data_IF_741710291918
#
_entry.id   IF_741710291918
#
_cell.length_a   1.000
_cell.length_b   1.000
_cell.length_c   1.000
_cell.angle_alpha   90.00
_cell.angle_beta   90.00
_cell.angle_gamma   90.00
#
_symmetry.space_group_name_H-M   'P 1'
#
loop_
_entity.id
_entity.type
_entity.pdbx_description
1 polymer ?
#
# COMPACT_ATOMS: atom_id res chain seq x y z
N UNK A 1 1.66 -36.26 80.57
CA UNK A 1 0.34 -35.90 79.76
C UNK A 1 0.59 -34.61 78.31
N UNK A 2 0.28 -35.14 77.52
CA UNK A 2 0.68 -34.47 76.08
C UNK A 2 0.94 -35.10 74.71
N UNK A 3 -0.13 -35.70 74.46
CA UNK A 3 0.25 -36.79 73.43
C UNK A 3 0.58 -36.37 71.78
N UNK A 4 1.76 -36.18 71.48
CA UNK A 4 1.33 -35.69 70.06
C UNK A 4 1.65 -36.92 68.83
N UNK A 5 0.55 -37.05 68.03
CA UNK A 5 0.56 -37.93 67.02
C UNK A 5 0.66 -37.20 65.20
N UNK A 6 1.59 -38.01 64.66
CA UNK A 6 1.83 -37.55 63.29
C UNK A 6 0.99 -37.28 62.52
N UNK A 7 0.90 -36.33 61.17
CA UNK A 7 0.42 -36.02 60.18
C UNK A 7 0.32 -37.14 59.02
N UNK A 8 -0.56 -37.32 58.39
CA UNK A 8 -1.05 -38.57 57.47
C UNK A 8 -1.38 -37.36 56.07
N UNK A 9 -0.74 -37.80 55.20
CA UNK A 9 -0.73 -37.02 53.94
C UNK A 9 -1.88 -38.00 53.28
N UNK A 10 -2.89 -37.15 52.66
CA UNK A 10 -3.88 -38.01 51.55
C UNK A 10 -3.79 -37.29 50.47
N UNK A 11 -2.80 -38.19 49.24
CA UNK A 11 -3.65 -38.26 47.43
C UNK A 11 -4.80 -38.16 47.56
N UNK A 12 -5.52 -37.06 46.77
CA UNK A 12 -6.61 -37.74 45.97
C UNK A 12 -5.64 -37.70 44.39
N UNK A 13 -6.24 -39.15 44.04
CA UNK A 13 -5.84 -38.49 42.56
C UNK A 13 -7.69 -39.16 41.83
N UNK A 14 -8.03 -38.21 41.23
CA UNK A 14 -8.40 -37.75 40.11
C UNK A 14 -8.42 -38.09 39.20
N UNK A 15 -9.30 -39.45 39.11
CA UNK A 15 -9.57 -40.45 37.60
C UNK A 15 -10.76 -39.43 36.02
N UNK A 16 -9.92 -39.97 35.26
CA UNK A 16 -11.21 -38.93 34.03
C UNK A 16 -12.33 -39.69 33.81
N UNK A 17 -13.32 -38.70 33.15
CA UNK A 17 -14.85 -38.99 33.03
C UNK A 17 -14.82 -39.31 31.82
N UNK A 18 -15.51 -40.82 31.20
CA UNK A 18 -15.32 -41.08 29.82
C UNK A 18 -17.04 -40.98 29.61
N UNK A 19 -16.75 -40.47 27.84
CA UNK A 19 -17.74 -40.55 26.88
C UNK A 19 -19.45 -40.09 27.25
N UNK A 20 -19.98 -39.24 26.73
CA UNK A 20 -21.13 -39.51 25.95
C UNK A 20 -21.19 -39.01 24.31
N UNK A 21 -21.79 -40.14 23.70
CA UNK A 21 -21.85 -40.12 22.11
C UNK A 21 -22.72 -38.59 21.95
N UNK A 22 -22.71 -38.19 20.83
CA UNK A 22 -23.90 -38.10 20.32
C UNK A 22 -23.44 -37.31 18.64
N UNK A 23 -23.94 -38.50 17.71
CA UNK A 23 -23.45 -38.13 16.32
C UNK A 23 -24.22 -37.47 15.23
N UNK A 24 -23.86 -36.20 15.03
CA UNK A 24 -24.51 -35.36 13.43
C UNK A 24 -24.17 -35.49 12.37
N UNK A 25 -23.89 -36.40 11.63
CA UNK A 25 -23.64 -36.77 10.11
C UNK A 25 -24.48 -35.96 9.08
N UNK A 26 -23.89 -34.61 8.91
CA UNK A 26 -23.85 -33.81 7.62
C UNK A 26 -23.14 -33.77 6.52
N UNK A 27 -23.10 -35.14 5.56
CA UNK A 27 -22.63 -35.04 4.54
C UNK A 27 -22.64 -34.04 3.16
N UNK A 28 -21.33 -33.34 3.41
CA UNK A 28 -21.66 -32.42 1.96
C UNK A 28 -21.47 -33.19 0.84
N UNK A 29 -22.11 -33.41 -0.31
CA UNK A 29 -21.78 -33.68 -1.54
C UNK A 29 -21.10 -32.85 -1.73
N UNK A 30 -19.63 -33.61 -2.95
CA UNK A 30 -19.19 -32.43 -3.76
C UNK A 30 -20.01 -32.03 -4.92
N UNK A 31 -20.59 -30.97 -5.23
CA UNK A 31 -21.00 -30.67 -7.09
C UNK A 31 -20.00 -30.96 -7.67
N UNK A 32 -20.72 -31.84 -8.31
CA UNK A 32 -19.74 -31.50 -10.11
C UNK A 32 -19.86 -30.79 -10.97
N UNK A 33 -19.17 -29.88 -11.04
CA UNK A 33 -19.06 -29.14 -12.12
C UNK A 33 -19.13 -29.55 -13.70
N UNK A 34 -19.78 -29.06 -14.22
CA UNK A 34 -19.96 -29.49 -15.73
C UNK A 34 -19.16 -28.64 -16.64
N UNK A 35 -18.52 -28.58 -17.75
CA UNK A 35 -17.95 -27.75 -18.37
C UNK A 35 -18.70 -26.77 -19.02
N UNK A 36 -18.77 -25.63 -18.97
CA UNK A 36 -19.37 -24.87 -20.05
C UNK A 36 -18.49 -24.67 -21.15
N UNK A 37 -19.03 -25.01 -22.36
CA UNK A 37 -18.42 -25.22 -23.82
C UNK A 37 -18.44 -23.01 -23.82
N UNK A 38 -17.63 -22.87 -24.61
CA UNK A 38 -17.47 -21.08 -24.65
C UNK A 38 -18.31 -21.00 -25.94
N UNK A 39 -18.90 -20.51 -25.70
CA UNK A 39 -19.60 -19.72 -27.21
C UNK A 39 -19.41 -18.75 -28.14
N UNK A 40 -18.21 -18.71 -28.70
CA UNK A 40 -17.67 -17.53 -29.37
C UNK A 40 -18.88 -16.08 -29.60
N UNK A 41 -18.88 -15.23 -29.35
CA UNK A 41 -19.48 -14.21 -30.40
C UNK A 41 -19.10 -13.29 -31.36
N UNK A 42 -19.10 -14.09 -32.44
CA UNK A 42 -18.54 -12.93 -33.43
C UNK A 42 -19.49 -11.81 -33.39
N UNK A 43 -18.60 -10.62 -33.49
CA UNK A 43 -18.76 -9.38 -33.45
C UNK A 43 -19.45 -9.23 -35.30
N UNK A 44 -20.34 -8.23 -35.15
CA UNK A 44 -21.06 -7.85 -36.20
C UNK A 44 -20.38 -6.69 -37.54
N UNK A 45 -19.95 -6.73 -38.33
CA UNK A 45 -19.25 -5.61 -39.17
C UNK A 45 -19.72 -4.66 -39.53
N UNK A 46 -20.08 -3.79 -38.60
CA UNK A 46 -21.05 -2.47 -39.16
C UNK A 46 -20.55 -1.69 -38.51
N UNK A 47 -19.39 -1.01 -38.00
CA UNK A 47 -18.94 0.32 -37.45
C UNK A 47 -17.58 0.42 -37.92
N UNK A 48 -17.66 0.58 -39.35
CA UNK A 48 -16.61 1.49 -40.22
C UNK A 48 -17.63 2.85 -40.90
N UNK A 49 -16.75 3.74 -40.55
CA UNK A 49 -17.44 5.35 -41.29
C UNK A 49 -18.47 6.16 -40.16
N UNK A 50 -17.62 7.24 -39.80
CA UNK A 50 -18.20 8.84 -39.67
C UNK A 50 -16.82 8.95 -38.53
N UNK A 51 -16.57 9.89 -38.22
CA UNK A 51 -16.05 10.94 -39.66
C UNK A 51 -14.94 12.05 -38.96
N UNK A 52 -13.95 12.46 -39.88
CA UNK A 52 -13.23 13.01 -39.62
C UNK A 52 -13.67 14.66 -39.25
N UNK A 53 -14.08 15.66 -37.97
CA UNK A 53 -14.03 16.76 -38.02
C UNK A 53 -13.26 17.57 -37.20
N UNK A 54 -12.12 18.42 -37.51
CA UNK A 54 -11.32 19.39 -36.87
C UNK A 54 -12.34 20.45 -36.21
N UNK A 55 -12.26 20.70 -34.74
CA UNK A 55 -12.83 21.81 -34.43
C UNK A 55 -12.20 22.96 -34.28
N UNK A 56 -12.81 24.23 -34.46
CA UNK A 56 -11.69 25.50 -34.87
C UNK A 56 -11.36 25.69 -33.35
N UNK A 57 -9.81 26.18 -33.98
CA UNK A 57 -8.77 26.96 -32.93
C UNK A 57 -9.73 28.57 -32.06
N UNK A 58 -9.51 28.28 -31.11
CA UNK A 58 -10.15 29.47 -29.93
C UNK A 58 -8.79 29.88 -29.86
N UNK A 59 -8.48 31.24 -29.97
CA UNK A 59 -7.63 32.28 -29.54
C UNK A 59 -7.49 32.02 -27.93
N UNK A 60 -6.35 31.68 -27.25
CA UNK A 60 -6.33 32.46 -26.08
C UNK A 60 -6.07 33.70 -25.86
N UNK A 61 -6.31 34.37 -24.50
CA UNK A 61 -5.45 35.53 -24.13
C UNK A 61 -4.03 35.33 -23.48
N UNK A 62 -3.07 35.96 -24.09
CA UNK A 62 -1.59 36.01 -22.82
C UNK A 62 -2.04 36.29 -21.30
N UNK A 63 -1.89 35.53 -20.03
CA UNK A 63 -1.59 35.61 -18.59
C UNK A 63 -0.21 36.66 -18.37
N UNK A 64 -0.22 37.33 -17.58
CA UNK A 64 1.57 37.73 -17.09
C UNK A 64 2.38 37.07 -16.55
N UNK A 65 3.14 36.92 -16.96
CA UNK A 65 4.01 36.04 -15.79
C UNK A 65 4.20 37.09 -14.58
N UNK A 66 4.12 36.53 -13.54
CA UNK A 66 5.03 36.40 -11.95
C UNK A 66 6.23 36.19 -12.03
N UNK A 67 7.18 37.24 -12.04
CA UNK A 67 8.08 37.01 -11.56
C UNK A 67 8.84 36.27 -9.81
N UNK A 68 9.46 35.55 -9.92
CA UNK A 68 10.01 34.56 -8.83
C UNK A 68 11.75 33.95 -8.84
N UNK A 69 12.38 34.68 -9.81
CA UNK A 69 13.74 34.49 -9.28
C UNK A 69 14.35 35.57 -8.61
N UNK A 70 14.29 35.20 -7.05
CA UNK A 70 15.04 35.46 -6.27
C UNK A 70 15.41 35.01 -4.89
N UNK A 71 14.85 34.42 -4.62
CA UNK A 71 15.07 33.45 -3.27
C UNK A 71 15.77 32.24 -2.89
N UNK A 72 16.19 31.60 -3.86
CA UNK A 72 16.56 30.26 -3.79
C UNK A 72 18.20 30.61 -3.38
N UNK A 73 19.16 31.29 -4.19
CA UNK A 73 20.74 31.66 -3.45
C UNK A 73 21.31 32.17 -2.24
N UNK A 74 20.30 32.20 -1.31
CA UNK A 74 21.09 32.31 -0.24
C UNK A 74 21.12 31.25 0.78
N UNK A 75 20.43 30.01 0.37
CA UNK A 75 20.46 28.71 1.44
C UNK A 75 21.45 27.71 1.44
N UNK A 76 21.83 27.56 0.47
CA UNK A 76 23.12 26.24 -0.12
C UNK A 76 24.20 26.77 1.08
N UNK A 77 24.86 27.87 1.06
CA UNK A 77 25.91 28.53 1.56
C UNK A 77 25.62 27.94 3.39
N UNK A 78 24.42 28.04 4.00
CA UNK A 78 25.11 27.86 5.65
C UNK A 78 25.12 26.57 5.74
N UNK A 79 25.12 25.54 4.85
CA UNK A 79 25.19 23.79 5.16
C UNK A 79 26.36 23.52 5.21
N UNK A 80 27.34 24.01 4.93
CA UNK A 80 28.93 23.72 5.17
C UNK A 80 29.57 24.89 6.40
N UNK A 81 28.88 25.75 6.96
CA UNK A 81 29.32 26.10 8.28
C UNK A 81 29.70 25.17 9.41
N UNK A 82 31.08 25.39 10.16
CA UNK A 82 31.07 24.69 11.29
C UNK A 82 30.32 24.51 12.57
N UNK A 83 29.87 24.30 13.40
CA UNK A 83 28.85 24.00 14.14
C UNK A 83 28.59 24.97 15.08
N UNK A 84 29.52 25.78 15.58
CA UNK A 84 29.39 27.15 16.01
C UNK A 84 29.02 28.10 15.14
N UNK A 85 29.01 28.42 13.96
CA UNK A 85 28.20 29.39 13.06
C UNK A 85 27.10 29.08 12.90
N UNK A 86 26.99 27.32 12.25
CA UNK A 86 25.39 27.32 12.40
C UNK A 86 24.53 27.77 13.82
N UNK A 87 24.83 27.48 14.65
CA UNK A 87 24.56 28.35 16.20
C UNK A 87 24.37 29.55 16.21
N UNK A 88 25.08 30.54 15.70
CA UNK A 88 24.92 31.76 15.58
C UNK A 88 24.00 32.06 14.45
N UNK A 89 23.69 31.63 13.24
CA UNK A 89 22.80 31.86 12.34
C UNK A 89 21.36 31.22 12.62
N UNK A 90 21.42 30.57 13.40
CA UNK A 90 20.24 29.98 14.41
C UNK A 90 19.48 30.77 15.59
N UNK A 91 20.13 31.43 15.56
CA UNK A 91 20.19 32.51 16.98
C UNK A 91 19.39 33.47 15.97
N UNK A 92 19.97 34.36 15.32
CA UNK A 92 19.89 35.70 14.18
C UNK A 92 18.66 35.18 13.18
N UNK A 93 18.22 33.56 12.85
CA UNK A 93 16.97 33.23 12.29
C UNK A 93 15.77 33.80 13.48
N UNK A 94 16.41 33.06 14.81
CA UNK A 94 14.88 32.81 15.86
C UNK A 94 14.82 34.38 16.34
N UNK A 95 15.38 35.59 16.63
CA UNK A 95 15.69 36.91 16.94
C UNK A 95 14.72 37.33 15.57
N UNK A 96 14.67 37.40 14.59
CA UNK A 96 14.11 37.81 13.54
C UNK A 96 12.77 37.56 13.27
N UNK A 97 12.12 36.47 14.07
CA UNK A 97 10.65 35.76 13.52
C UNK A 97 10.82 34.60 12.61
N UNK A 98 11.88 34.46 12.22
CA UNK A 98 11.58 33.66 10.91
C UNK A 98 12.39 32.05 11.09
N UNK A 99 11.69 31.79 12.70
CA UNK A 99 12.27 30.11 13.22
C UNK A 99 11.05 29.60 12.52
N UNK A 100 10.53 28.80 11.70
CA UNK A 100 9.74 27.71 11.88
C UNK A 100 11.24 26.53 10.99
N UNK A 101 11.82 26.82 11.67
CA UNK A 101 12.83 25.24 10.86
C UNK A 101 11.63 23.81 10.98
N UNK A 102 11.96 22.89 9.91
CA UNK A 102 11.19 21.95 9.96
C UNK A 102 11.30 21.11 11.12
N UNK A 103 10.79 20.17 11.84
CA UNK A 103 11.42 19.80 12.90
C UNK A 103 11.44 17.87 12.25
N UNK A 104 12.67 18.03 12.24
CA UNK A 104 13.44 16.64 12.29
C UNK A 104 13.54 16.20 12.90
N UNK A 105 12.67 14.91 12.83
CA UNK A 105 12.89 13.39 13.78
C UNK A 105 14.18 12.76 13.94
N UNK A 106 14.79 12.28 14.87
CA UNK A 106 15.80 11.71 14.78
C UNK A 106 16.10 10.94 16.18
N UNK A 107 15.44 9.38 15.74
CA UNK A 107 15.65 8.50 16.67
C UNK A 107 16.82 8.21 18.04
N UNK A 108 17.89 9.28 17.81
CA UNK A 108 18.65 9.27 18.83
C UNK A 108 18.38 10.08 19.96
N UNK A 109 17.00 10.64 20.52
CA UNK A 109 17.20 11.56 21.66
C UNK A 109 16.10 11.13 22.18
N UNK A 110 16.21 10.10 22.59
CA UNK A 110 15.02 9.02 23.00
C UNK A 110 16.07 7.97 24.45
N UNK A 111 16.69 8.83 25.60
CA UNK A 111 17.03 8.14 26.06
C UNK A 111 16.41 8.41 27.54
N UNK A 112 15.93 7.54 28.51
CA UNK A 112 15.28 7.03 29.01
C UNK A 112 15.85 5.83 29.83
N UNK A 113 16.92 5.72 30.96
CA UNK A 113 16.25 5.96 33.00
C UNK A 113 15.52 4.81 32.94
N UNK A 114 15.79 3.95 32.50
CA UNK A 114 14.93 2.36 33.10
C UNK A 114 15.72 1.04 33.00
N UNK A 115 16.80 0.61 33.73
CA UNK A 115 17.30 -0.36 33.75
C UNK A 115 16.50 -1.59 33.96
N UNK A 116 16.08 -2.91 33.28
CA UNK A 116 16.13 -3.92 33.86
C UNK A 116 14.36 -4.23 32.55
N UNK A 117 14.11 -4.05 31.47
CA UNK A 117 12.76 -4.51 30.56
C UNK A 117 14.07 -4.98 29.05
N UNK A 118 13.80 -5.65 28.43
CA UNK A 118 14.45 -5.73 27.23
C UNK A 118 13.99 -4.47 26.27
N UNK A 119 15.01 -3.69 25.56
CA UNK A 119 14.79 -2.83 25.46
C UNK A 119 13.29 -2.67 24.15
N UNK A 120 12.31 -1.96 24.43
CA UNK A 120 11.24 -2.21 23.82
C UNK A 120 11.41 -1.19 22.39
N UNK A 121 11.70 -1.49 21.27
CA UNK A 121 11.89 -1.03 20.04
C UNK A 121 10.67 0.11 19.89
N UNK A 122 10.73 1.84 20.35
CA UNK A 122 9.44 2.26 20.12
C UNK A 122 8.93 2.67 18.41
N UNK A 123 7.93 2.75 18.60
CA UNK A 123 7.47 2.83 16.77
C UNK A 123 6.77 4.37 16.93
N UNK A 124 7.01 5.09 15.55
CA UNK A 124 6.53 5.94 15.16
C UNK A 124 5.16 6.60 14.75
N UNK A 125 4.37 6.95 15.87
CA UNK A 125 2.98 7.01 15.94
C UNK A 125 3.14 9.02 15.32
N UNK A 126 2.72 9.06 14.45
CA UNK A 126 1.81 10.83 14.15
C UNK A 126 0.34 10.75 14.34
N UNK A 127 -0.01 11.36 15.39
CA UNK A 127 -1.30 11.60 15.76
C UNK A 127 -2.10 13.39 15.58
N UNK A 128 -0.75 13.93 15.57
CA UNK A 128 -1.12 15.39 14.94
C UNK A 128 0.23 15.95 14.73
N UNK A 129 0.73 16.79 13.85
CA UNK A 129 1.76 17.57 13.05
C UNK A 129 1.36 17.74 11.97
N UNK A 130 2.07 19.00 11.17
CA UNK A 130 2.22 19.64 10.24
C UNK A 130 3.97 19.94 9.78
N UNK A 131 4.29 19.65 8.50
CA UNK A 131 6.05 19.63 8.26
C UNK A 131 6.85 18.85 8.98
N UNK A 132 6.29 17.50 9.12
CA UNK A 132 7.22 16.62 10.05
C UNK A 132 7.66 15.62 8.60
N UNK A 133 8.97 15.67 8.70
CA UNK A 133 10.22 15.50 8.35
C UNK A 133 10.83 14.11 8.40
N UNK A 134 10.34 12.70 8.30
CA UNK A 134 11.59 11.31 8.76
C UNK A 134 12.12 10.50 7.66
N UNK A 135 13.47 10.58 7.98
CA UNK A 135 14.33 10.54 6.73
C UNK A 135 15.23 10.12 7.23
N UNK A 136 16.25 9.29 6.23
CA UNK A 136 17.10 8.04 6.38
C UNK A 136 17.42 7.62 7.42
N UNK A 137 16.78 7.29 8.03
CA UNK A 137 16.18 6.57 9.35
C UNK A 137 16.25 4.94 9.10
N UNK A 138 16.66 4.19 9.67
CA UNK A 138 16.50 2.31 10.04
C UNK A 138 15.66 1.79 10.41
N UNK A 139 14.56 1.22 9.78
CA UNK A 139 13.43 0.44 10.87
C UNK A 139 13.99 -0.96 10.96
N UNK A 140 14.04 -1.70 12.03
CA UNK A 140 14.54 -2.93 11.99
C UNK A 140 13.85 -3.57 12.85
N UNK A 141 12.91 -4.50 12.62
CA UNK A 141 11.55 -5.36 13.25
C UNK A 141 11.19 -4.70 14.57
N UNK A 142 10.38 -4.03 13.83
CA UNK A 142 9.72 -2.62 13.94
C UNK A 142 7.81 -3.32 14.11
N UNK A 143 7.20 -4.17 14.89
CA UNK A 143 5.82 -4.47 15.05
C UNK A 143 5.26 -4.36 16.32
N UNK A 144 4.15 -4.24 16.26
CA UNK A 144 3.35 -4.72 17.86
C UNK A 144 3.85 -6.10 18.38
N UNK A 145 4.23 -6.10 19.94
CA UNK A 145 4.41 -7.66 20.35
C UNK A 145 2.50 -7.70 20.35
N UNK A 146 2.27 -9.19 19.90
CA UNK A 146 1.18 -9.81 20.19
C UNK A 146 0.47 -10.28 21.35
N UNK A 147 -0.31 -9.85 22.08
CA UNK A 147 -1.38 -9.95 23.65
C UNK A 147 -0.56 -10.71 24.16
N UNK A 148 0.62 -11.67 23.53
CA UNK A 148 0.83 -12.98 24.37
C UNK A 148 0.10 -14.04 24.51
N UNK A 149 -0.74 -13.97 23.81
CA UNK A 149 -2.07 -15.55 23.48
C UNK A 149 -1.17 -16.47 21.94
N UNK A 150 -1.21 -17.43 22.95
CA UNK A 150 -0.40 -18.65 21.89
C UNK A 150 -1.32 -18.78 20.72
N UNK A 151 -0.33 -18.43 19.79
CA UNK A 151 -0.96 -17.86 18.02
C UNK A 151 -0.71 -17.30 17.29
N UNK A 152 -0.41 -16.23 18.44
CA UNK A 152 0.31 -14.82 17.40
C UNK A 152 1.53 -14.71 16.99
N UNK A 153 1.74 -15.07 15.94
CA UNK A 153 3.16 -15.16 15.69
C UNK A 153 4.35 -14.18 15.98
N UNK A 154 5.63 -14.71 15.37
CA UNK A 154 6.62 -14.17 15.53
C UNK A 154 6.75 -12.50 15.29
N UNK A 155 6.17 -11.74 15.87
CA UNK A 155 6.47 -9.86 15.90
C UNK A 155 8.10 -9.80 14.75
N UNK A 156 9.19 -10.32 15.12
CA UNK A 156 10.29 -10.35 14.25
C UNK A 156 10.29 -11.19 13.30
N UNK A 157 9.06 -11.95 12.40
CA UNK A 157 8.70 -12.77 11.48
C UNK A 157 7.73 -12.31 10.41
N UNK A 158 8.14 -11.75 8.91
CA UNK A 158 7.22 -10.68 8.21
C UNK A 158 5.77 -11.64 8.32
N UNK A 159 6.16 -13.07 7.76
CA UNK A 159 5.03 -13.68 7.65
C UNK A 159 4.25 -14.30 9.18
N UNK A 160 4.59 -13.78 9.88
CA UNK A 160 3.61 -14.44 11.25
C UNK A 160 3.36 -13.22 12.58
N UNK A 161 4.36 -11.70 12.36
CA UNK A 161 3.72 -11.10 13.04
C UNK A 161 2.81 -10.65 12.40
N UNK A 162 1.89 -9.81 13.80
CA UNK A 162 0.72 -8.92 13.47
C UNK A 162 0.85 -7.89 12.32
N UNK A 163 -0.34 -7.56 11.36
CA UNK A 163 -0.25 -6.81 10.09
C UNK A 163 -0.43 -5.76 10.54
N UNK A 164 -0.55 -4.98 11.74
CA UNK A 164 -0.83 -3.76 12.30
C UNK A 164 -0.45 -3.31 13.24
N UNK A 165 0.34 -2.03 13.69
CA UNK A 165 0.25 -1.10 12.68
C UNK A 165 1.69 -1.09 11.80
N UNK A 166 1.97 0.01 11.60
CA UNK A 166 3.37 -0.04 10.73
C UNK A 166 4.48 0.73 11.18
N UNK A 167 5.33 0.73 10.86
CA UNK A 167 6.72 1.14 11.37
C UNK A 167 6.81 3.17 11.89
N UNK A 168 6.00 3.49 10.90
CA UNK A 168 5.48 4.67 11.01
C UNK A 168 3.77 4.24 10.72
N UNK A 169 3.26 5.25 11.39
CA UNK A 169 2.10 4.94 11.59
C UNK A 169 1.40 6.57 11.82
N UNK A 170 0.27 6.87 10.51
CA UNK A 170 -0.24 8.46 10.72
C UNK A 170 -1.44 7.71 10.68
N UNK A 171 -2.05 8.24 11.85
CA UNK A 171 -3.55 7.73 12.38
C UNK A 171 -3.61 8.97 13.69
N UNK A 172 -4.14 9.74 12.90
CA UNK A 172 -5.22 11.34 13.35
C UNK A 172 -6.20 10.45 14.91
N UNK A 173 -5.79 10.47 16.10
CA UNK A 173 -7.06 10.73 16.95
C UNK A 173 -8.41 11.35 15.88
N UNK A 174 -9.53 10.47 16.72
CA UNK A 174 -10.87 11.13 16.31
C UNK A 174 -11.27 11.97 16.65
N UNK A 175 -10.39 13.17 16.45
CA UNK A 175 -10.86 14.65 17.03
C UNK A 175 -10.73 15.55 15.77
N UNK A 176 -11.68 16.26 15.69
CA UNK A 176 -12.03 16.20 14.31
C UNK A 176 -10.52 18.33 14.18
N UNK A 177 -10.17 18.28 14.95
CA UNK A 177 -9.15 19.08 15.31
C UNK A 177 -7.54 18.73 14.71
N UNK A 178 -7.40 17.31 14.45
CA UNK A 178 -6.23 17.02 14.09
C UNK A 178 -5.42 17.46 13.05
N UNK A 179 -4.17 17.43 12.97
CA UNK A 179 -3.77 18.36 11.81
C UNK A 179 -2.30 17.15 11.41
N UNK A 180 -2.66 17.10 9.92
CA UNK A 180 -2.30 15.97 9.64
C UNK A 180 -2.08 16.11 8.07
N UNK A 181 -0.70 17.19 8.10
CA UNK A 181 0.09 17.78 6.65
C UNK A 181 1.13 18.04 6.85
N UNK A 182 1.76 18.06 5.06
CA UNK A 182 3.25 17.95 4.58
C UNK A 182 4.16 17.00 5.64
N UNK A 183 3.57 16.13 5.19
CA UNK A 183 4.69 14.67 6.13
C UNK A 183 5.40 13.94 4.95
N UNK A 184 6.65 14.26 5.26
CA UNK A 184 7.63 13.49 4.37
C UNK A 184 8.23 12.58 4.81
N UNK A 185 8.26 11.25 4.48
CA UNK A 185 8.73 10.10 4.65
C UNK A 185 9.52 9.67 3.78
N UNK A 186 11.28 9.32 3.56
CA UNK A 186 12.11 9.96 2.60
C UNK A 186 13.43 8.76 3.00
N UNK A 187 13.89 8.56 1.72
CA UNK A 187 15.04 7.70 1.91
C UNK A 187 15.48 6.95 3.06
N UNK A 188 14.39 6.05 3.69
CA UNK A 188 14.58 5.66 5.04
C UNK A 188 14.48 3.76 4.63
N UNK A 189 15.30 2.96 5.33
CA UNK A 189 15.04 1.35 5.18
C UNK A 189 14.60 0.82 5.84
N UNK A 190 13.92 -0.26 5.85
CA UNK A 190 12.84 -1.08 6.79
C UNK A 190 13.03 -2.52 6.51
N UNK A 191 13.23 -3.18 7.45
CA UNK A 191 13.41 -4.12 7.21
C UNK A 191 13.02 -5.16 8.15
N UNK A 192 12.20 -6.72 8.17
CA UNK A 192 11.68 -7.76 8.86
C UNK A 192 10.99 -6.89 9.28
N UNK A 193 10.45 -7.62 10.29
CA UNK A 193 9.13 -7.33 11.52
C UNK A 193 7.33 -7.45 10.48
N UNK A 194 6.44 -7.53 11.71
CA UNK A 194 5.43 -7.64 11.13
C UNK A 194 4.82 -6.50 10.82
N UNK A 195 3.79 -5.82 10.04
CA UNK A 195 2.75 -5.26 9.50
C UNK A 195 3.77 -4.10 8.58
N UNK A 196 2.74 -3.17 7.87
CA UNK A 196 3.46 -2.35 6.93
C UNK A 196 4.59 -1.24 7.00
N UNK A 197 4.99 -0.58 6.45
CA UNK A 197 6.25 0.26 6.47
C UNK A 197 5.67 1.54 7.16
N UNK A 198 4.57 1.84 6.16
CA UNK A 198 3.97 2.89 6.79
C UNK A 198 2.77 2.86 6.35
N UNK A 199 2.44 2.96 7.76
CA UNK A 199 0.45 2.63 7.98
C UNK A 199 -0.21 3.99 7.78
N UNK A 200 -1.54 4.50 7.31
CA UNK A 200 -1.99 5.29 7.21
C UNK A 200 -3.82 5.17 7.18
N UNK A 201 -3.44 5.45 8.49
CA UNK A 201 -4.88 5.18 8.87
C UNK A 201 -6.34 6.50 9.23
N UNK A 202 -6.69 7.35 8.07
CA UNK A 202 -6.99 8.60 8.19
C UNK A 202 -8.12 9.00 8.21
N UNK A 203 -8.82 9.99 9.25
CA UNK A 203 -10.62 10.32 9.29
C UNK A 203 -10.71 10.58 7.86
N UNK A 204 -11.66 10.19 7.61
CA UNK A 204 -12.62 10.81 5.98
C UNK A 204 -12.28 12.63 6.11
N UNK A 205 -11.51 13.19 4.62
CA UNK A 205 -11.39 14.49 4.85
C UNK A 205 -12.45 15.71 5.01
N UNK A 206 -13.91 15.04 4.76
CA UNK A 206 -15.72 15.51 5.18
C UNK A 206 -15.41 15.85 6.42
N UNK A 207 -14.74 14.90 7.39
CA UNK A 207 -15.11 14.93 8.78
C UNK A 207 -14.44 15.82 9.65
N UNK A 208 -12.78 16.08 8.89
CA UNK A 208 -12.06 16.99 9.89
C UNK A 208 -12.55 18.57 9.41
N UNK A 209 -11.90 19.73 10.00
CA UNK A 209 -11.66 21.01 10.62
C UNK A 209 -10.53 21.20 9.50
N UNK A 210 -9.59 20.79 9.02
CA UNK A 210 -8.26 21.20 8.82
C UNK A 210 -8.66 19.58 7.42
N UNK A 211 -8.50 19.86 6.37
CA UNK A 211 -7.86 18.74 5.40
C UNK A 211 -6.60 18.68 5.77
N UNK A 212 -6.65 17.15 5.99
CA UNK A 212 -5.00 16.07 5.76
C UNK A 212 -4.79 15.95 4.57
N UNK A 213 -3.33 16.30 4.29
CA UNK A 213 -3.04 16.37 2.68
C UNK A 213 -1.74 16.83 3.12
N UNK A 214 -0.69 16.76 1.75
CA UNK A 214 0.36 16.96 1.71
C UNK A 214 1.68 15.70 1.99
N UNK A 215 0.93 14.56 1.76
CA UNK A 215 1.40 13.07 2.47
C UNK A 215 2.33 12.70 1.53
N UNK A 216 3.71 13.07 1.76
CA UNK A 216 4.75 11.67 0.75
C UNK A 216 5.78 10.84 1.24
N UNK A 217 5.89 9.77 0.83
CA UNK A 217 6.67 8.57 0.64
C UNK A 217 7.90 8.17 -0.22
N UNK A 218 8.69 8.83 0.11
CA UNK A 218 9.74 8.61 -1.50
C UNK A 218 10.79 8.13 -1.45
N UNK A 219 11.48 6.89 -1.80
CA UNK A 219 12.88 6.45 -2.47
C UNK A 219 13.12 5.97 -0.90
N UNK A 220 12.19 5.20 -0.15
CA UNK A 220 12.58 4.32 0.56
C UNK A 220 12.65 2.63 0.25
N UNK A 221 13.15 2.01 0.70
CA UNK A 221 13.71 0.76 0.68
C UNK A 221 13.28 -0.19 1.65
N UNK A 222 11.95 -1.08 1.50
CA UNK A 222 11.54 -1.62 2.32
C UNK A 222 11.48 -3.27 1.78
N UNK A 223 12.14 -3.98 2.37
CA UNK A 223 12.18 -5.52 2.53
C UNK A 223 11.71 -6.38 3.67
N UNK A 224 10.96 -7.45 3.32
CA UNK A 224 11.18 -8.94 4.02
C UNK A 224 10.18 -8.59 5.52
N UNK A 225 9.00 -7.19 5.03
CA UNK A 225 8.09 -7.15 5.87
C UNK A 225 6.51 -7.45 5.48
N UNK A 226 5.55 -7.37 6.66
CA UNK A 226 4.22 -8.03 5.63
C UNK A 226 3.45 -6.90 4.62
N UNK A 227 4.02 -5.64 4.67
CA UNK A 227 3.59 -4.86 3.28
C UNK A 227 4.70 -3.89 3.68
N UNK A 228 4.27 -2.95 2.16
CA UNK A 228 4.91 -2.04 2.16
C UNK A 228 4.67 -0.51 2.34
N UNK A 229 3.36 -0.30 1.93
CA UNK A 229 2.45 0.95 2.29
C UNK A 229 0.83 0.45 2.85
N UNK A 230 0.15 1.00 3.80
CA UNK A 230 -1.25 0.98 3.37
C UNK A 230 -1.90 2.42 3.65
N UNK A 231 -2.93 2.55 2.89
CA UNK A 231 -3.41 4.11 3.32
C UNK A 231 -4.93 3.94 3.07
N UNK A 232 -5.38 4.34 4.02
CA UNK A 232 -7.35 3.93 4.44
C UNK A 232 -7.79 5.51 4.94
N UNK A 233 -9.06 5.57 4.36
CA UNK A 233 -9.62 7.27 4.47
C UNK A 233 -11.01 7.06 4.46
N UNK A 234 -11.91 7.33 3.56
CA UNK A 234 -12.88 7.14 3.35
C UNK A 234 -13.69 6.13 3.47
N UNK A 235 -14.69 6.00 3.68
CA UNK A 235 -15.74 4.64 4.11
C UNK A 235 -16.81 4.96 2.95
N UNK A 236 -17.13 3.42 2.59
CA UNK A 236 -18.21 3.16 1.59
C UNK A 236 -17.56 3.79 0.27
N UNK A 237 -18.68 4.92 -0.38
CA UNK A 237 -18.66 5.60 -1.61
C UNK A 237 -18.23 6.85 -1.36
N UNK A 238 -17.49 7.72 0.09
CA UNK A 238 -17.62 8.98 0.70
C UNK A 238 -16.69 9.41 -0.21
N UNK A 239 -15.58 8.92 -0.86
CA UNK A 239 -14.15 9.03 -1.57
C UNK A 239 -14.63 9.82 -3.03
N UNK A 240 -16.12 9.50 -3.57
CA UNK A 240 -16.79 9.40 -4.90
C UNK A 240 -17.31 11.09 -4.59
N UNK A 241 -17.68 11.04 -3.48
CA UNK A 241 -19.11 12.09 -3.11
C UNK A 241 -18.49 13.38 -2.50
N UNK A 242 -17.24 12.90 -1.91
CA UNK A 242 -15.98 14.21 -1.45
C UNK A 242 -15.55 14.68 -2.49
N UNK A 243 -15.43 16.38 -2.51
CA UNK A 243 -14.35 17.49 -2.96
C UNK A 243 -12.93 17.25 -2.77
N UNK A 244 -12.67 17.15 -1.20
CA UNK A 244 -11.61 17.10 -0.46
C UNK A 244 -10.80 15.97 -0.51
N UNK A 245 -9.86 16.05 -1.66
CA UNK A 245 -8.45 14.79 -1.40
C UNK A 245 -7.14 14.72 -1.04
N UNK A 246 -6.89 13.80 -0.17
CA UNK A 246 -6.18 13.92 0.93
C UNK A 246 -4.42 14.10 0.42
N UNK A 247 -3.99 13.90 -1.37
CA UNK A 247 -3.00 14.72 -2.30
C UNK A 247 -1.88 14.28 -1.30
N UNK A 248 -1.86 12.47 -1.42
CA UNK A 248 -0.72 11.45 -1.03
C UNK A 248 -0.15 11.35 -2.62
N UNK A 249 1.33 11.33 -2.43
CA UNK A 249 1.89 10.94 -3.08
C UNK A 249 3.10 9.96 -2.79
N UNK A 250 2.85 7.96 -3.13
CA UNK A 250 4.28 7.27 -3.00
C UNK A 250 4.51 6.88 -4.22
N UNK A 251 6.09 7.79 -3.81
CA UNK A 251 7.27 7.38 -5.28
C UNK A 251 8.05 6.81 -5.23
N UNK A 252 9.15 6.42 -6.32
CA UNK A 252 10.52 6.01 -6.48
C UNK A 252 10.91 4.95 -5.31
N UNK A 253 9.65 4.31 -3.79
CA UNK A 253 10.21 3.59 -3.25
C UNK A 253 10.39 2.18 -4.08
N UNK A 254 11.42 1.25 -3.21
CA UNK A 254 11.41 -0.10 -3.44
C UNK A 254 11.08 -1.01 -2.29
N UNK A 255 9.80 -1.82 -2.73
CA UNK A 255 9.51 -3.16 -2.03
C UNK A 255 9.11 -4.16 -2.71
N UNK A 256 10.57 -5.08 -1.31
CA UNK A 256 10.64 -6.48 -1.92
C UNK A 256 10.41 -7.28 -0.90
N UNK A 257 9.75 -8.76 -1.43
CA UNK A 257 9.90 -10.16 -0.17
C UNK A 257 8.82 -9.78 0.68
N UNK A 258 8.04 -9.36 -0.16
CA UNK A 258 7.13 -8.81 1.15
C UNK A 258 5.50 -9.48 0.63
N UNK A 259 4.70 -9.82 1.65
CA UNK A 259 3.47 -10.51 1.46
C UNK A 259 2.33 -9.09 0.88
N UNK A 260 2.28 -7.85 1.00
CA UNK A 260 1.54 -7.00 0.55
C UNK A 260 2.27 -5.45 0.11
N UNK A 261 2.74 -5.45 -0.89
CA UNK A 261 2.99 -4.17 -1.64
C UNK A 261 2.47 -3.03 -1.01
N UNK A 262 1.25 -2.89 -1.80
CA UNK A 262 0.00 -1.81 -0.78
C UNK A 262 -1.01 -2.31 -0.76
N UNK A 263 -2.02 -1.49 0.24
CA UNK A 263 -3.20 -1.27 0.07
C UNK A 263 -3.71 0.18 0.13
N UNK A 264 -4.63 0.52 -0.86
CA UNK A 264 -5.41 1.88 -0.48
C UNK A 264 -6.80 1.82 -0.72
N UNK A 265 -6.97 1.77 0.25
CA UNK A 265 -8.98 1.98 0.91
C UNK A 265 -9.62 3.51 0.72
N UNK A 266 -10.37 3.61 0.51
CA UNK A 266 -11.32 4.78 0.41
C UNK A 266 -10.42 6.22 0.18
N UNK A 267 -9.79 6.48 -0.69
CA UNK A 267 -8.31 6.89 -1.37
C UNK A 267 -9.04 8.06 -2.22
N UNK A 268 -8.83 9.40 -1.96
CA UNK A 268 -9.16 10.44 -2.92
C UNK A 268 -7.63 10.90 -3.39
N UNK A 269 -7.06 11.47 -4.30
CA UNK A 269 -6.31 12.15 -4.55
C UNK A 269 -4.69 11.42 -4.45
N UNK A 270 -4.88 10.02 -4.58
CA UNK A 270 -3.70 9.26 -3.78
C UNK A 270 -2.57 9.18 -5.65
N UNK A 271 -1.35 9.64 -5.52
CA UNK A 271 -0.39 9.04 -6.86
C UNK A 271 0.26 7.88 -6.25
N UNK A 272 0.39 6.82 -7.07
CA UNK A 272 1.58 5.94 -6.83
C UNK A 272 2.34 5.92 -8.05
N UNK A 273 3.54 6.07 -8.03
CA UNK A 273 4.27 6.36 -9.29
C UNK A 273 5.48 6.30 -9.20
N UNK A 274 6.65 5.71 -10.25
CA UNK A 274 7.92 4.97 -10.30
C UNK A 274 8.25 4.21 -9.27
N UNK A 275 7.65 3.69 -8.55
CA UNK A 275 7.74 2.12 -7.59
C UNK A 275 8.56 0.95 -8.30
N UNK A 276 8.86 0.46 -7.34
CA UNK A 276 9.28 -1.28 -8.11
C UNK A 276 8.71 -2.17 -6.77
N UNK A 277 7.92 -3.33 -7.23
CA UNK A 277 7.30 -3.81 -6.34
C UNK A 277 8.29 -5.43 -6.83
N UNK A 278 8.86 -6.04 -5.78
CA UNK A 278 9.60 -7.37 -6.53
C UNK A 278 9.49 -8.21 -5.65
N UNK A 279 9.06 -9.74 -5.97
CA UNK A 279 9.52 -10.70 -5.11
C UNK A 279 7.99 -10.45 -4.24
N UNK A 280 7.28 -10.11 -4.71
CA UNK A 280 6.10 -10.33 -2.88
C UNK A 280 4.78 -10.94 -3.87
N UNK A 281 4.84 -11.54 -2.47
CA UNK A 281 4.24 -13.35 -2.00
C UNK A 281 2.50 -12.92 -2.43
N UNK A 282 2.00 -11.61 -2.33
CA UNK A 282 0.64 -11.48 -2.28
C UNK A 282 0.31 -10.01 -3.26
N UNK A 283 -0.60 -9.78 -3.99
CA UNK A 283 -1.59 -8.82 -4.38
C UNK A 283 -0.99 -7.13 -3.66
N UNK A 284 -0.80 -6.41 -4.56
CA UNK A 284 -1.00 -4.94 -4.42
C UNK A 284 -2.34 -4.91 -4.70
N UNK A 285 -3.13 -3.82 -3.95
CA UNK A 285 -4.61 -3.52 -4.07
C UNK A 285 -5.19 -2.32 -4.16
N UNK A 286 -5.86 -1.91 -5.34
CA UNK A 286 -6.40 -0.42 -5.40
C UNK A 286 -7.95 -0.58 -4.93
N UNK A 287 -8.41 -0.23 -4.22
CA UNK A 287 -9.95 0.04 -3.19
C UNK A 287 -9.31 -1.40 -2.11
N UNK A 288 -10.71 -1.63 -1.47
CA UNK A 288 -10.67 -2.90 -0.54
C UNK A 288 -12.21 -2.64 -0.22
N UNK A 289 -12.75 -2.50 0.51
CA UNK A 289 -14.03 -2.55 0.87
C UNK A 289 -14.76 -0.87 0.88
N UNK A 290 -14.14 0.07 0.46
CA UNK A 290 -14.47 1.49 -0.27
C UNK A 290 -14.03 2.04 -1.05
N UNK A 291 -14.35 2.98 -2.60
CA UNK A 291 -14.84 3.29 -3.14
C UNK A 291 -13.06 3.89 -3.59
N UNK A 292 -12.49 4.64 -4.55
CA UNK A 292 -11.71 5.04 -4.99
C UNK A 292 -12.24 6.55 -5.55
N UNK A 293 -11.42 7.42 -5.82
CA UNK A 293 -11.65 8.32 -6.67
C UNK A 293 -10.40 9.57 -7.09
N UNK A 294 -10.24 9.98 -8.30
CA UNK A 294 -9.04 10.58 -8.33
C UNK A 294 -7.42 9.77 -8.10
N UNK A 295 -7.43 8.58 -8.50
CA UNK A 295 -5.84 7.94 -7.84
C UNK A 295 -5.66 7.31 -9.13
N UNK A 296 -4.04 7.80 -9.40
CA UNK A 296 -3.46 7.35 -10.41
C UNK A 296 -1.98 6.50 -9.79
N UNK A 297 -1.97 4.80 -10.50
CA UNK A 297 -1.35 4.07 -10.51
C UNK A 297 -0.10 4.28 -12.01
N UNK A 298 0.81 5.08 -11.96
CA UNK A 298 1.76 5.39 -12.81
C UNK A 298 3.12 4.92 -13.25
N UNK A 299 3.71 4.30 -14.29
CA UNK A 299 5.53 4.09 -14.50
C UNK A 299 6.10 3.24 -13.25
N UNK A 300 4.92 2.11 -12.73
CA UNK A 300 5.74 1.17 -11.86
C UNK A 300 6.18 -0.28 -12.50
N UNK A 301 6.94 -0.76 -11.72
CA UNK A 301 7.43 -2.23 -12.12
C UNK A 301 6.64 -2.97 -10.86
N UNK A 302 6.25 -4.06 -11.79
CA UNK A 302 5.33 -5.08 -10.97
C UNK A 302 6.57 -6.54 -10.97
N UNK A 303 7.60 -7.17 -10.63
CA UNK A 303 8.18 -8.35 -10.83
C UNK A 303 7.92 -8.98 -10.00
N UNK A 304 7.43 -10.35 -10.34
CA UNK A 304 6.93 -11.61 -9.76
C UNK A 304 6.48 -11.27 -8.42
N UNK A 305 5.25 -10.16 -8.43
CA UNK A 305 4.40 -10.35 -7.82
C UNK A 305 3.29 -10.78 -7.97
N UNK A 306 2.67 -11.25 -6.52
CA UNK A 306 1.08 -12.00 -6.93
C UNK A 306 1.73 -13.70 -6.02
N UNK A 307 0.42 -14.02 -5.41
CA UNK A 307 0.62 -14.77 -4.27
C UNK A 307 -0.54 -16.48 -5.11
N UNK A 308 -0.47 -17.64 -3.98
CA UNK A 308 -1.10 -18.43 -4.59
C UNK A 308 -2.95 -18.28 -5.04
N UNK A 309 -3.04 -16.76 -4.42
CA UNK A 309 -4.46 -16.65 -4.98
C UNK A 309 -4.39 -15.86 -6.53
N UNK A 310 -3.24 -15.93 -7.46
CA UNK A 310 -3.31 -15.86 -9.33
C UNK A 310 -2.58 -14.29 -9.13
N UNK A 311 -3.09 -13.24 -8.03
CA UNK A 311 -2.98 -11.82 -9.20
C UNK A 311 -1.91 -10.99 -8.26
N UNK A 312 -1.20 -10.37 -9.15
CA UNK A 312 -0.27 -9.33 -8.74
C UNK A 312 -1.04 -8.01 -8.81
N UNK A 313 -2.18 -7.23 -9.43
CA UNK A 313 -3.07 -6.28 -8.72
C UNK A 313 -4.02 -6.58 -8.21
N UNK A 314 -4.85 -6.14 -7.60
CA UNK A 314 -6.44 -6.25 -7.41
C UNK A 314 -6.82 -4.58 -7.68
N UNK A 315 -7.85 -4.42 -8.51
CA UNK A 315 -8.74 -3.16 -8.66
C UNK A 315 -10.37 -3.51 -8.47
N UNK A 316 -10.62 -2.61 -7.47
CA UNK A 316 -12.15 -2.68 -7.53
C UNK A 316 -12.63 -1.12 -7.56
N UNK A 317 -13.90 -1.09 -7.35
CA UNK A 317 -14.92 0.15 -8.10
C UNK A 317 -13.91 1.34 -6.89
N UNK A 318 -14.83 2.18 -8.19
CA UNK A 318 -14.45 3.77 -7.94
C UNK A 318 -14.49 4.70 -8.79
N UNK A 319 -13.81 5.74 -9.23
CA UNK A 319 -14.40 6.91 -10.20
C UNK A 319 -12.43 7.59 -10.86
N UNK A 320 -12.49 8.08 -11.76
CA UNK A 320 -11.24 9.02 -12.19
C UNK A 320 -9.89 7.88 -11.67
N UNK A 321 -9.76 6.08 -11.88
CA UNK A 321 -8.38 5.90 -11.54
C UNK A 321 -7.71 5.79 -13.01
N UNK A 322 -6.61 6.05 -12.80
CA UNK A 322 -5.64 5.79 -13.87
C UNK A 322 -4.44 4.70 -13.79
N UNK A 323 -4.32 3.72 -14.21
CA UNK A 323 -3.48 2.66 -14.57
C UNK A 323 -2.73 2.63 -15.67
N UNK A 324 -1.54 3.75 -15.82
CA UNK A 324 -0.91 3.80 -16.84
C UNK A 324 0.51 3.43 -16.71
N UNK A 325 1.84 3.16 -18.08
CA UNK A 325 2.85 2.78 -18.48
C UNK A 325 3.44 2.05 -17.14
N UNK A 326 3.09 1.38 -16.38
CA UNK A 326 3.00 0.29 -15.54
C UNK A 326 3.64 -1.18 -16.10
N UNK A 327 4.87 -1.65 -15.65
CA UNK A 327 5.20 -2.90 -15.96
C UNK A 327 5.40 -4.12 -15.22
N UNK A 328 4.59 -5.34 -15.83
CA UNK A 328 4.14 -6.50 -15.10
C UNK A 328 5.13 -7.53 -15.40
N UNK A 329 6.14 -7.72 -14.62
CA UNK A 329 6.66 -8.88 -15.60
C UNK A 329 6.82 -10.07 -14.81
N UNK A 330 6.66 -11.11 -15.02
CA UNK A 330 5.69 -12.11 -14.48
C UNK A 330 5.28 -12.19 -13.29
N UNK A 331 4.26 -11.37 -13.58
CA UNK A 331 3.46 -10.95 -11.64
C UNK A 331 1.72 -11.43 -12.23
N UNK A 332 1.61 -12.39 -11.39
CA UNK A 332 0.96 -13.16 -11.00
C UNK A 332 1.22 -14.34 -10.02
N UNK A 333 0.19 -15.85 -9.78
CA UNK A 333 0.96 -16.70 -9.40
C UNK A 333 1.92 -17.77 -10.20
N UNK A 334 2.63 -18.73 -10.00
CA UNK A 334 3.11 -19.53 -10.50
C UNK A 334 2.32 -20.28 -10.89
N UNK A 335 2.48 -20.77 -12.24
CA UNK A 335 1.50 -22.02 -12.54
C UNK A 335 0.46 -21.65 -13.51
N UNK A 336 0.43 -22.56 -14.75
CA UNK A 336 0.11 -22.39 -16.09
C UNK A 336 -1.49 -21.42 -16.21
N UNK A 337 -2.31 -21.72 -15.20
CA UNK A 337 -3.29 -20.72 -15.44
C UNK A 337 -4.13 -19.76 -14.05
N UNK A 338 -3.05 -19.33 -13.21
CA UNK A 338 -4.25 -18.38 -12.41
C UNK A 338 -3.47 -17.39 -12.17
N UNK A 339 -1.90 -17.26 -13.02
CA UNK A 339 -1.08 -15.87 -13.16
C UNK A 339 -1.97 -14.70 -13.70
N UNK A 340 -2.36 -14.14 -13.30
CA UNK A 340 -3.16 -12.65 -13.48
C UNK A 340 -2.40 -11.21 -13.11
N UNK A 341 -1.84 -10.91 -13.92
CA UNK A 341 -0.75 -9.43 -13.61
C UNK A 341 -1.99 -8.70 -13.13
N UNK A 342 -3.19 -8.28 -13.39
CA UNK A 342 -4.36 -7.21 -13.18
C UNK A 342 -5.52 -7.85 -12.95
N UNK A 343 -6.53 -7.94 -12.19
CA UNK A 343 -7.55 -8.80 -12.09
C UNK A 343 -8.40 -6.88 -11.59
N UNK A 344 -9.14 -6.53 -11.99
CA UNK A 344 -10.51 -5.76 -12.18
C UNK A 344 -11.62 -7.37 -11.22
N UNK A 345 -11.66 -6.73 -9.96
CA UNK A 345 -12.69 -8.15 -9.48
C UNK A 345 -14.28 -7.52 -8.90
N UNK A 346 -14.42 -6.15 -8.48
CA UNK A 346 -15.77 -5.91 -8.05
C UNK A 346 -15.78 -4.64 -7.99
N UNK A 347 -16.94 -3.78 -7.85
CA UNK A 347 -17.66 -2.70 -7.98
C UNK A 347 -18.02 -2.05 -9.12
N UNK A 348 -18.81 -0.81 -8.68
CA UNK A 348 -18.51 0.12 -9.76
C UNK A 348 -17.41 1.03 -10.44
N UNK A 349 -16.78 1.26 -11.52
CA UNK A 349 -15.36 2.02 -12.31
C UNK A 349 -16.43 2.87 -13.39
N UNK A 350 -15.77 3.79 -12.96
CA UNK A 350 -16.35 4.77 -13.61
C UNK A 350 -14.67 5.26 -14.56
N UNK A 351 -15.04 6.52 -15.30
CA UNK A 351 -14.11 7.15 -16.07
C UNK A 351 -12.34 6.45 -15.63
N UNK A 352 -12.74 5.03 -15.91
CA UNK A 352 -10.97 4.45 -15.89
C UNK A 352 -10.10 4.85 -17.25
N UNK A 353 -8.66 5.24 -16.69
CA UNK A 353 -7.68 5.36 -17.80
C UNK A 353 -6.89 3.76 -17.76
N UNK A 354 -6.71 2.88 -18.76
CA UNK A 354 -6.14 2.18 -18.67
C UNK A 354 -4.94 2.19 -19.82
N UNK A 355 -4.19 2.45 -20.03
CA UNK A 355 -3.22 3.08 -21.15
C UNK A 355 -1.56 2.56 -20.86
N UNK A 356 -0.73 2.02 -22.26
CA UNK A 356 0.73 2.38 -21.76
C UNK A 356 1.07 1.29 -20.78
N UNK A 357 0.14 0.13 -20.25
CA UNK A 357 1.06 -0.81 -19.65
C UNK A 357 1.57 -1.64 -20.18
N UNK A 358 2.64 -2.78 -19.72
CA UNK A 358 3.70 -3.58 -20.54
C UNK A 358 3.92 -4.76 -19.67
N UNK A 359 3.25 -6.08 -20.45
CA UNK A 359 3.11 -7.47 -19.18
C UNK A 359 4.21 -8.55 -20.36
N UNK A 360 4.67 -8.93 -19.46
CA UNK A 360 6.28 -9.79 -19.62
C UNK A 360 6.27 -10.77 -19.25
N UNK A 361 6.37 -11.75 -19.67
CA UNK A 361 6.06 -13.62 -18.95
C UNK A 361 7.21 -14.48 -19.36
N UNK A 362 8.87 -13.55 -19.11
CA UNK A 362 9.78 -14.64 -19.62
C UNK A 362 9.96 -15.94 -19.41
N UNK A 363 9.27 -16.45 -17.81
CA UNK A 363 9.41 -17.82 -16.82
C UNK A 363 7.52 -18.60 -16.98
N UNK A 364 7.00 -17.88 -17.91
CA UNK A 364 5.50 -18.01 -17.89
C UNK A 364 5.23 -18.43 -16.97
N UNK A 365 5.06 -17.54 -15.92
CA UNK A 365 4.68 -17.15 -14.68
C UNK A 365 2.91 -16.42 -15.09
N UNK A 366 3.12 -15.33 -15.89
CA UNK A 366 1.64 -14.92 -16.34
C UNK A 366 1.03 -15.42 -17.37
N UNK A 367 0.04 -16.39 -17.06
CA UNK A 367 -1.00 -16.69 -18.15
C UNK A 367 -1.88 -15.87 -18.64
N UNK A 368 -2.42 -14.75 -17.59
CA UNK A 368 -3.69 -13.56 -18.04
C UNK A 368 -2.68 -12.49 -17.95
N UNK A 369 -2.66 -11.29 -18.99
CA UNK A 369 -2.09 -10.12 -18.91
C UNK A 369 -3.41 -9.30 -17.39
N UNK A 370 -4.56 -8.99 -18.16
CA UNK A 370 -6.07 -8.72 -17.61
C UNK A 370 -7.17 -9.87 -17.27
N UNK A 371 -7.42 -9.60 -16.02
CA UNK A 371 -9.03 -10.36 -15.95
C UNK A 371 -9.43 -9.52 -15.31
N UNK A 372 -11.38 -9.12 -16.16
CA UNK A 372 -12.34 -8.83 -15.72
C UNK A 372 -13.48 -10.00 -15.07
N UNK A 373 -13.58 -9.33 -13.71
CA UNK A 373 -14.00 -10.97 -12.71
C UNK A 373 -15.64 -10.45 -12.78
N UNK A 374 -16.85 -11.36 -13.09
CA UNK A 374 -18.49 -11.14 -13.21
C UNK A 374 -19.10 -9.99 -12.48
N UNK A 375 -18.42 -9.50 -11.14
CA UNK A 375 -19.21 -8.77 -10.48
C UNK A 375 -18.11 -7.18 -10.22
N UNK A 376 -17.09 -7.36 -11.57
CA UNK A 376 -17.18 -6.10 -11.73
C UNK A 376 -17.42 -5.28 -12.88
N UNK A 377 -17.99 -4.51 -12.31
CA UNK A 377 -18.94 -2.81 -13.51
C UNK A 377 -18.19 -1.87 -14.08
N UNK A 378 -17.61 -2.48 -14.78
CA UNK A 378 -17.02 -1.06 -15.76
C UNK A 378 -17.45 -0.53 -16.84
N UNK A 379 -17.74 0.73 -16.83
CA UNK A 379 -18.65 1.22 -17.79
C UNK A 379 -18.00 1.86 -18.60
N UNK A 380 -18.71 1.04 -19.68
CA UNK A 380 -17.92 1.31 -21.18
C UNK A 380 -18.08 2.29 -21.39
N UNK A 381 -18.86 3.70 -21.28
CA UNK A 381 -19.01 4.77 -21.97
C UNK A 381 -17.74 5.38 -21.56
N UNK A 382 -17.44 5.56 -20.04
CA UNK A 382 -16.79 6.69 -19.47
C UNK A 382 -15.17 5.62 -20.07
N UNK A 383 -14.81 3.94 -20.24
CA UNK A 383 -13.54 3.65 -20.03
C UNK A 383 -12.68 4.31 -21.05
N UNK A 384 -11.65 4.42 -21.35
CA UNK A 384 -10.17 4.88 -22.00
C UNK A 384 -9.33 3.93 -21.77
N UNK A 385 -9.29 3.28 -22.89
CA UNK A 385 -8.04 1.93 -23.30
C UNK A 385 -7.29 2.81 -24.05
N UNK A 386 -6.13 2.74 -23.84
CA UNK A 386 -4.96 2.80 -25.03
C UNK A 386 -3.68 1.78 -25.16
N UNK A 387 -2.64 2.07 -25.75
CA UNK A 387 -1.77 0.89 -26.02
C UNK A 387 -1.03 0.03 -25.05
N UNK A 388 -1.71 -0.37 -24.51
CA UNK A 388 -1.51 -1.68 -23.77
C UNK A 388 -0.70 -2.97 -24.35
N UNK A 389 0.43 -3.39 -23.91
CA UNK A 389 1.75 -4.09 -24.85
C UNK A 389 1.64 -5.18 -24.02
N UNK A 390 1.61 -6.39 -24.86
CA UNK A 390 2.26 -8.16 -24.26
C UNK A 390 3.18 -7.64 -25.57
N UNK A 391 4.42 -7.50 -25.42
CA UNK A 391 5.51 -7.84 -26.43
C UNK A 391 5.33 -9.48 -26.62
N UNK A 392 5.97 -9.73 -28.20
CA UNK A 392 5.34 -11.55 -28.28
C UNK A 392 6.66 -12.40 -27.46
N UNK A 393 6.34 -13.16 -26.47
CA UNK A 393 7.53 -13.78 -26.09
C UNK A 393 8.24 -14.04 -27.10
N UNK A 394 9.33 -13.55 -26.91
CA UNK A 394 10.73 -14.60 -27.28
C UNK A 394 10.27 -16.06 -26.48
N UNK A 395 9.37 -16.55 -26.87
CA UNK A 395 9.18 -18.40 -26.10
C UNK A 395 10.73 -18.47 -26.51
N UNK A 396 11.84 -18.75 -25.82
CA UNK A 396 12.99 -19.50 -25.87
C UNK A 396 12.51 -20.65 -26.41
N UNK A 397 12.36 -21.11 -27.76
CA UNK A 397 12.17 -22.52 -28.12
C UNK A 397 12.59 -23.51 -27.19
N UNK A 398 11.98 -23.93 -25.99
CA UNK A 398 12.88 -24.77 -25.04
C UNK A 398 12.14 -26.46 -25.71
N UNK A 399 13.15 -26.88 -27.22
CA UNK A 399 13.00 -28.14 -27.29
C UNK A 399 11.54 -29.04 -27.37
N UNK A 400 10.75 -28.15 -28.09
CA UNK A 400 9.73 -28.78 -29.36
C UNK A 400 10.14 -30.30 -29.92
N UNK A 401 11.69 -30.00 -30.43
CA UNK A 401 12.53 -31.25 -30.66
C UNK A 401 12.69 -32.38 -29.65
N UNK A 402 12.20 -33.46 -29.74
CA UNK A 402 12.79 -34.40 -28.78
C UNK A 402 13.75 -34.86 -29.13
N UNK A 403 14.29 -34.61 -28.65
CA UNK A 403 16.21 -35.25 -28.74
C UNK A 403 16.64 -34.57 -26.71
#
# INVERSE_FOLDING_TARGET
MGTGRPLRRRQRRRQPASIGRDADRRRHRPHRLRPLVHRAVRLHPSLRQRLARRPPQHHRPSLPRPELRGRRRAWVRALFLPRHAQRRHRRRLRARGLSRLPRRWSPSRLRNGQQGRAPQRRRGRLIDGSDVVIERCRFRNTTRQGDGTLGNGDPHKPLTGLGQPGSIDIEPNADDFAIIRDIVVRGNHFTGGGGYAVSMLLLPNKDVRVPISGITIEGNVIENRYGGFDAFGFRGDGAMQSDRGYAITVRDNTVRGCEKPFIANGMRGLTITGNRFVDCTGHAELGYDSALANVTLSNNLFERVGGPQGNALWVRGGADVAITGNRFVDAGAAGRRDGISVAFVTGAMRRYAFSGNIFTSPTGRTAQPVLLFQDAKLDRGTLRLGDNRQPAATIPIPRLLGM
#
